data_IF_670195110389
#
_entry.id   IF_670195110389
#
_cell.length_a   1.000
_cell.length_b   1.000
_cell.length_c   1.000
_cell.angle_alpha   90.00
_cell.angle_beta   90.00
_cell.angle_gamma   90.00
#
_symmetry.space_group_name_H-M   'P 1'
#
loop_
_entity.id
_entity.type
_entity.pdbx_description
1 polymer ?
#
# COMPACT_ATOMS: atom_id res chain seq x y z
N UNK A 1 -8.98 -0.03 -14.87
CA UNK A 1 -7.08 -0.42 -15.30
C UNK A 1 -6.79 -0.26 -14.01
N UNK A 2 -6.34 0.92 -13.74
CA UNK A 2 -5.13 0.62 -13.14
C UNK A 2 -5.46 -0.11 -11.80
N UNK A 3 -6.70 -0.53 -11.14
CA UNK A 3 -6.66 -1.07 -10.20
C UNK A 3 -6.72 -2.60 -10.20
N UNK A 4 -6.29 -3.30 -11.42
CA UNK A 4 -5.73 -4.05 -11.52
C UNK A 4 -4.82 -4.78 -10.77
N UNK A 5 -3.70 -3.77 -11.08
CA UNK A 5 -2.34 -4.08 -10.77
C UNK A 5 -2.31 -4.18 -9.21
N UNK A 6 -2.99 -3.35 -8.54
CA UNK A 6 -3.45 -3.40 -6.77
C UNK A 6 -3.63 -4.59 -6.41
N UNK A 7 -5.17 -5.49 -6.64
CA UNK A 7 -5.58 -6.95 -7.04
C UNK A 7 -4.08 -8.00 -7.11
N UNK A 8 -3.70 -7.84 -8.22
CA UNK A 8 -2.66 -8.66 -8.73
C UNK A 8 -1.38 -8.70 -7.65
N UNK A 9 -1.17 -7.54 -7.01
CA UNK A 9 -0.22 -7.15 -6.24
C UNK A 9 -0.63 -7.95 -4.70
N UNK A 10 -1.99 -7.77 -4.88
CA UNK A 10 -1.87 -7.82 -2.97
C UNK A 10 -2.39 -9.40 -3.12
N UNK A 11 -2.86 -10.08 -4.37
CA UNK A 11 -2.76 -11.61 -4.73
C UNK A 11 -1.64 -12.31 -4.40
N UNK A 12 -0.69 -11.69 -5.40
CA UNK A 12 1.09 -12.03 -5.17
C UNK A 12 1.74 -12.07 -3.70
N UNK A 13 1.19 -10.60 -2.87
CA UNK A 13 1.47 -10.60 -1.52
C UNK A 13 1.10 -11.86 -0.84
N UNK A 14 -0.14 -11.92 -1.52
CA UNK A 14 -0.81 -13.14 0.30
C UNK A 14 -0.13 -14.75 -0.07
N UNK A 15 0.31 -14.55 -1.41
CA UNK A 15 1.27 -15.87 -1.35
C UNK A 15 2.85 -15.99 -1.55
N UNK A 16 3.43 -14.56 -0.95
CA UNK A 16 4.93 -14.72 -1.22
C UNK A 16 5.52 -14.24 0.09
N UNK A 17 5.97 -15.52 1.14
CA UNK A 17 6.43 -14.36 2.31
C UNK A 17 7.86 -13.65 1.80
N UNK A 18 8.56 -13.09 1.03
CA UNK A 18 9.56 -12.73 0.77
C UNK A 18 9.00 -11.19 0.78
N UNK A 19 7.64 -11.11 -0.34
CA UNK A 19 7.56 -9.97 -0.40
C UNK A 19 6.61 -9.24 0.92
N UNK A 20 5.97 -10.05 1.64
CA UNK A 20 5.63 -9.76 3.07
C UNK A 20 6.46 -9.49 4.30
N UNK A 21 7.56 -10.12 4.26
CA UNK A 21 8.29 -9.81 4.77
C UNK A 21 9.25 -8.27 4.53
N UNK A 22 9.44 -8.04 3.28
CA UNK A 22 9.89 -7.10 2.95
C UNK A 22 8.34 -5.40 3.07
N UNK A 23 7.01 -5.80 3.33
CA UNK A 23 6.28 -5.60 3.72
C UNK A 23 5.96 -4.31 4.97
N UNK A 24 6.08 -5.83 5.70
CA UNK A 24 5.87 -5.41 7.24
C UNK A 24 7.25 -4.23 7.65
N UNK A 25 8.37 -3.96 7.12
CA UNK A 25 9.31 -2.68 7.30
C UNK A 25 9.26 -1.61 6.43
N UNK A 26 7.84 -1.45 5.35
CA UNK A 26 8.50 -0.27 4.99
C UNK A 26 8.09 1.13 5.66
N UNK A 27 8.03 2.30 5.31
CA UNK A 27 8.08 3.11 6.17
C UNK A 27 7.23 3.80 5.83
N UNK A 28 6.84 3.87 4.14
CA UNK A 28 6.45 4.94 3.46
C UNK A 28 5.60 4.38 2.27
N UNK A 29 4.32 4.94 1.78
CA UNK A 29 3.78 4.01 0.57
C UNK A 29 4.69 3.87 -0.08
N UNK A 30 5.81 5.04 -0.58
CA UNK A 30 6.81 4.87 -1.82
C UNK A 30 7.05 3.69 -1.55
N UNK A 31 7.46 3.07 -0.64
CA UNK A 31 7.99 1.66 -0.59
C UNK A 31 6.50 0.69 -0.70
N UNK A 32 6.05 0.70 -1.06
CA UNK A 32 5.02 -0.22 -1.20
C UNK A 32 4.80 -0.13 -2.63
N UNK A 33 4.59 1.10 -3.21
CA UNK A 33 4.61 1.17 -4.74
C UNK A 33 5.66 0.69 -5.13
N UNK A 34 7.40 0.88 -4.47
CA UNK A 34 8.60 0.49 -5.18
C UNK A 34 8.74 -0.81 -5.14
N UNK A 35 7.82 -1.61 -4.42
CA UNK A 35 8.07 -3.26 -4.31
C UNK A 35 7.28 -3.64 -5.32
N UNK A 36 6.00 -3.14 -5.37
CA UNK A 36 5.04 -3.76 -6.68
C UNK A 36 5.69 -3.05 -7.85
N UNK A 37 6.84 -2.58 -8.19
CA UNK A 37 7.09 -1.99 -9.15
C UNK A 37 8.14 -3.31 -9.83
N UNK A 38 8.52 -3.63 -8.67
CA UNK A 38 9.77 -4.72 -9.30
C UNK A 38 9.53 -5.75 -9.40
N UNK A 39 7.91 -6.42 -9.26
CA UNK A 39 7.41 -7.52 -9.72
C UNK A 39 6.33 -7.16 -11.10
N UNK A 40 6.97 -6.13 -11.27
CA UNK A 40 5.84 -5.39 -12.91
C UNK A 40 4.50 -4.95 -12.71
N UNK A 41 4.33 -4.68 -11.39
CA UNK A 41 2.69 -4.20 -11.18
C UNK A 41 2.58 -2.91 -10.96
N UNK A 42 2.35 -1.92 -11.79
CA UNK A 42 2.22 -0.14 -11.70
C UNK A 42 0.95 -0.03 -11.04
N UNK A 43 0.88 0.29 -9.61
CA UNK A 43 0.73 0.72 -8.56
C UNK A 43 0.70 2.46 -8.38
N UNK A 44 0.08 2.68 -7.93
CA UNK A 44 -0.19 4.62 -7.25
C UNK A 44 -0.38 4.72 -6.40
N UNK A 45 0.40 5.64 -5.17
CA UNK A 45 0.18 5.84 -3.88
C UNK A 45 -1.43 6.27 -3.80
N UNK A 46 -2.00 6.79 -4.79
CA UNK A 46 -3.41 7.39 -4.61
C UNK A 46 -4.21 5.46 -4.30
N UNK A 47 -4.11 4.78 -5.38
CA UNK A 47 -4.59 3.49 -5.54
C UNK A 47 -4.66 2.69 -4.49
N UNK A 48 -3.39 3.10 -3.75
CA UNK A 48 -3.03 2.64 -2.37
C UNK A 48 -3.70 2.55 -1.14
N UNK A 49 -4.26 4.15 -1.12
CA UNK A 49 -4.39 5.02 -0.44
C UNK A 49 -6.30 4.02 -0.21
N UNK A 50 -6.54 4.11 -1.43
CA UNK A 50 -8.00 3.76 -1.54
C UNK A 50 -8.72 2.59 -1.16
N UNK A 51 -7.70 1.53 -1.84
CA UNK A 51 -7.48 0.26 -0.99
C UNK A 51 -7.18 -0.33 0.58
N UNK A 52 -6.71 0.67 0.81
CA UNK A 52 -6.03 0.44 2.10
C UNK A 52 -6.36 -0.07 3.25
N UNK A 53 -7.40 0.56 3.42
CA UNK A 53 -8.66 0.53 4.75
C UNK A 53 -9.81 -1.39 4.27
N UNK A 54 -9.56 -1.28 2.94
CA UNK A 54 -10.13 -2.45 2.39
C UNK A 54 -9.28 -3.76 2.24
N UNK A 55 -8.03 -3.63 2.38
CA UNK A 55 -7.03 -4.78 2.14
C UNK A 55 -6.71 -5.34 3.29
N UNK A 56 -6.51 -6.51 3.02
CA UNK A 56 -6.88 -7.41 4.93
C UNK A 56 -4.77 -8.37 4.72
N UNK A 57 -4.76 -8.57 5.78
CA UNK A 57 -3.41 -9.46 5.84
C UNK A 57 -3.01 -8.97 7.07
N UNK A 58 -1.86 -9.19 7.36
CA UNK A 58 -0.60 -9.16 8.52
C UNK A 58 0.24 -8.57 7.92
N UNK A 59 0.78 -8.58 6.93
CA UNK A 59 1.63 -7.96 6.50
C UNK A 59 1.49 -6.71 5.83
N UNK A 60 0.49 -6.25 5.70
CA UNK A 60 0.07 -4.87 5.65
C UNK A 60 1.16 -4.03 6.48
N UNK A 61 2.07 -2.62 6.14
CA UNK A 61 1.90 -1.63 7.01
C UNK A 61 1.08 -1.26 8.20
N UNK A 62 -0.19 -0.89 7.56
CA UNK A 62 -1.27 -0.71 8.12
C UNK A 62 -2.09 -2.01 8.83
N UNK A 63 -1.57 -3.02 9.08
CA UNK A 63 -2.46 -4.13 9.70
C UNK A 63 -2.44 -3.84 11.32
N UNK A 64 -3.22 -3.83 11.50
CA UNK A 64 -3.98 -3.88 13.25
C UNK A 64 -3.71 -2.33 13.69
N UNK A 65 -3.53 -0.69 12.65
CA UNK A 65 -4.06 0.56 13.20
C UNK A 65 -5.08 0.84 12.92
N UNK A 66 -5.22 1.73 13.33
CA UNK A 66 -6.40 3.03 13.39
C UNK A 66 -6.57 3.71 11.86
N UNK A 67 -7.52 3.75 11.87
CA UNK A 67 -8.09 4.25 10.26
C UNK A 67 -7.64 5.94 10.19
N UNK A 68 -6.95 6.42 11.39
CA UNK A 68 -6.42 7.75 11.88
C UNK A 68 -4.69 7.55 11.25
N UNK A 69 -4.36 6.42 11.84
CA UNK A 69 -3.19 6.17 11.44
C UNK A 69 -2.96 5.78 9.85
N UNK A 70 -3.96 5.45 9.09
CA UNK A 70 -3.89 4.73 7.88
C UNK A 70 -3.67 5.94 6.74
N UNK A 71 -4.50 6.98 7.51
CA UNK A 71 -4.83 8.31 6.49
C UNK A 71 -3.10 9.35 6.97
N UNK A 72 -2.93 9.20 7.79
CA UNK A 72 -1.37 9.60 8.87
C UNK A 72 -0.24 8.93 7.68
N UNK A 73 -0.37 8.05 7.65
CA UNK A 73 0.82 7.07 6.70
C UNK A 73 0.28 7.55 5.09
N UNK A 74 -0.72 8.17 4.37
CA UNK A 74 -0.70 8.03 3.45
C UNK A 74 -1.01 9.85 2.76
N UNK A 75 -1.40 10.41 4.55
CA UNK A 75 -1.37 11.27 4.42
C UNK A 75 -0.34 12.89 3.90
N UNK A 76 0.79 12.52 3.80
CA UNK A 76 2.02 13.11 3.80
C UNK A 76 2.44 12.92 2.35
N UNK A 77 1.42 12.31 1.63
CA UNK A 77 1.97 11.87 -0.08
C UNK A 77 0.70 12.23 -0.82
N UNK A 78 -0.41 12.88 0.23
CA UNK A 78 -1.88 13.45 -0.65
C UNK A 78 -1.56 15.57 -0.11
N UNK A 79 -0.96 15.05 1.34
CA UNK A 79 -0.95 16.81 1.76
C UNK A 79 -1.13 17.71 0.87
N UNK A 80 -0.66 17.97 0.10
CA UNK A 80 -1.10 19.30 -0.53
C UNK A 80 -2.54 19.35 -1.46
N UNK A 81 -3.33 18.28 -1.13
CA UNK A 81 -4.43 18.61 -1.65
C UNK A 81 -5.23 19.20 -0.75
N UNK A 82 -5.26 19.12 0.55
CA UNK A 82 -6.23 19.48 1.35
C UNK A 82 -5.87 20.64 2.33
N UNK A 83 -4.55 21.11 1.74
CA UNK A 83 -4.19 22.38 1.91
C UNK A 83 -5.21 23.61 1.89
N UNK A 84 -5.74 23.66 0.65
CA UNK A 84 -6.29 24.79 0.27
C UNK A 84 -7.53 24.51 1.06
#
# INVERSE_FOLDING_TARGET
>A
MGYDHVYLFTALASFNQSIQERLKTVQSPEDIVQIAAEKGYQITINQLAYFAKRLNGNHWAWAGQSDEWVDSFFGESNTPLHIA
#
